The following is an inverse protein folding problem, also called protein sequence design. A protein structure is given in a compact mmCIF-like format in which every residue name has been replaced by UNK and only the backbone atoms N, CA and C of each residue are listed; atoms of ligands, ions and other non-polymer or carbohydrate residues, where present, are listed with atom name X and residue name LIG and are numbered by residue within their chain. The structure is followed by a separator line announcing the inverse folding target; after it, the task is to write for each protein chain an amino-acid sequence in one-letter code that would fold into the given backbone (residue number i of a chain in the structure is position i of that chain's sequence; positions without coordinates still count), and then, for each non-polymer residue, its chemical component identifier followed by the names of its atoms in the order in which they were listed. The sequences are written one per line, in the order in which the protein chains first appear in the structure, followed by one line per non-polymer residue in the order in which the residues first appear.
data_IF_529122504623
#
_entry.id   IF_529122504623
#
_cell.length_a   1.000
_cell.length_b   1.000
_cell.length_c   1.000
_cell.angle_alpha   90.00
_cell.angle_beta   90.00
_cell.angle_gamma   90.00
#
_symmetry.space_group_name_H-M   'P 1'
#
loop_
_entity.id
_entity.type
_entity.pdbx_description
1 polymer ?
#
# COMPACT_ATOMS: atom_id res chain seq x y z
N UNK A 1 11.96 25.60 -14.85
CA UNK A 1 10.90 25.98 -13.91
C UNK A 1 11.49 26.29 -12.41
N UNK A 2 12.14 26.38 -11.43
CA UNK A 2 12.48 26.57 -10.17
C UNK A 2 11.92 25.20 -9.20
N UNK A 3 12.97 24.26 -8.93
CA UNK A 3 11.99 23.49 -7.66
C UNK A 3 11.17 23.82 -6.75
N UNK A 4 9.89 23.82 -6.54
CA UNK A 4 9.16 24.28 -5.43
C UNK A 4 10.31 23.86 -4.05
N UNK A 5 10.18 24.98 -3.03
CA UNK A 5 10.82 24.84 -1.73
C UNK A 5 10.09 23.76 -1.35
N UNK A 6 11.09 22.91 -0.33
CA UNK A 6 10.85 21.60 0.51
C UNK A 6 11.35 22.14 1.67
N UNK A 7 10.61 21.92 3.09
CA UNK A 7 11.04 21.70 4.05
C UNK A 7 11.72 20.65 4.70
N UNK A 8 12.76 20.22 4.75
CA UNK A 8 13.59 19.19 5.40
C UNK A 8 13.00 18.70 6.69
N UNK A 9 12.01 17.31 6.95
CA UNK A 9 11.87 17.31 8.08
C UNK A 9 12.52 15.78 8.48
N UNK A 10 12.94 15.39 9.79
CA UNK A 10 13.42 14.47 10.24
C UNK A 10 13.48 13.87 11.28
N UNK A 11 12.89 13.03 11.68
CA UNK A 11 12.72 12.01 12.71
C UNK A 11 13.33 11.13 12.65
N UNK A 12 12.89 10.34 14.42
CA UNK A 12 13.87 8.98 14.27
C UNK A 12 12.39 7.76 15.22
N UNK A 13 12.10 6.95 14.86
CA UNK A 13 11.32 6.34 15.17
C UNK A 13 11.68 4.75 15.82
N UNK A 14 11.66 4.50 17.08
CA UNK A 14 11.76 3.06 17.84
C UNK A 14 10.92 1.84 17.02
N UNK A 15 11.07 0.79 16.35
CA UNK A 15 10.48 -0.05 16.04
C UNK A 15 11.17 -1.23 17.24
N UNK A 16 9.95 -2.68 17.03
CA UNK A 16 11.13 -3.66 16.98
C UNK A 16 11.86 -4.36 16.43
N UNK A 17 11.80 -3.96 15.14
CA UNK A 17 13.12 -4.34 13.87
C UNK A 17 14.38 -3.50 13.76
N UNK A 18 13.96 -2.08 14.76
CA UNK A 18 15.09 -1.39 14.68
C UNK A 18 15.02 -0.08 14.71
N UNK A 19 15.36 1.14 14.15
CA UNK A 19 15.19 2.35 14.31
C UNK A 19 14.87 3.10 12.93
N UNK A 20 13.72 3.27 12.92
CA UNK A 20 13.25 4.23 11.43
C UNK A 20 13.69 5.21 11.32
N UNK A 21 14.36 6.09 10.79
CA UNK A 21 14.57 7.39 10.41
C UNK A 21 14.22 8.04 8.96
N UNK A 22 13.64 9.05 8.62
CA UNK A 22 13.02 9.46 7.43
C UNK A 22 13.68 10.84 7.98
N UNK A 23 14.05 11.06 6.74
CA UNK A 23 14.34 12.69 5.87
C UNK A 23 13.51 12.79 4.82
N UNK A 24 12.29 13.44 4.92
CA UNK A 24 11.22 14.05 4.48
C UNK A 24 11.44 15.05 3.96
N UNK A 25 11.51 15.04 2.29
CA UNK A 25 11.07 16.79 1.75
C UNK A 25 9.72 17.09 1.87
N UNK A 26 9.24 17.78 2.87
CA UNK A 26 7.81 18.28 2.76
C UNK A 26 7.85 19.58 1.89
N UNK A 27 6.89 19.59 0.72
CA UNK A 27 6.91 20.98 -0.25
C UNK A 27 6.32 21.94 0.83
N UNK A 28 6.25 23.25 0.66
CA UNK A 28 5.58 24.34 1.84
C UNK A 28 4.07 24.34 0.99
N UNK A 29 3.82 24.08 -0.26
CA UNK A 29 2.52 24.19 -0.26
C UNK A 29 1.47 22.96 0.18
N UNK A 30 0.73 23.05 0.05
CA UNK A 30 -0.30 22.10 1.15
C UNK A 30 -0.45 20.79 -0.03
N UNK A 31 -0.24 19.87 0.60
CA UNK A 31 -0.61 18.63 0.29
C UNK A 31 -1.73 17.95 -0.15
N UNK A 32 -2.10 16.82 -0.81
CA UNK A 32 -3.52 15.80 -1.03
C UNK A 32 -2.96 14.48 -0.58
N UNK A 33 -3.64 14.21 -0.15
CA UNK A 33 -3.50 12.90 0.52
C UNK A 33 -2.69 11.59 -0.39
N UNK A 34 -3.15 11.97 -1.65
CA UNK A 34 -2.26 11.21 -2.61
C UNK A 34 -0.43 11.45 -2.61
N UNK A 35 -0.25 12.83 -2.30
CA UNK A 35 0.99 13.16 -2.00
C UNK A 35 1.96 12.52 -1.15
N UNK A 36 0.52 12.32 0.23
CA UNK A 36 0.84 11.96 1.25
C UNK A 36 1.89 10.41 1.15
N UNK A 37 1.16 9.47 0.37
CA UNK A 37 1.04 7.84 0.15
C UNK A 37 2.68 8.13 -0.65
N UNK A 38 2.79 8.96 -1.79
CA UNK A 38 4.43 9.29 -2.75
C UNK A 38 5.38 9.82 -1.71
N UNK A 39 4.85 10.55 -0.71
CA UNK A 39 6.28 10.98 0.18
C UNK A 39 6.95 9.90 1.42
N UNK A 40 5.74 9.05 1.22
CA UNK A 40 6.30 7.94 2.45
C UNK A 40 6.88 6.77 1.50
N UNK A 41 6.54 6.27 0.42
CA UNK A 41 7.04 5.39 -0.02
C UNK A 41 8.46 4.73 0.33
N UNK A 42 9.49 6.11 0.28
CA UNK A 42 10.92 5.51 0.89
C UNK A 42 11.04 5.21 2.31
N UNK A 43 9.92 5.37 3.38
CA UNK A 43 10.07 4.93 4.69
C UNK A 43 9.62 3.53 4.39
N UNK A 44 8.78 3.01 3.70
CA UNK A 44 8.01 1.65 3.84
C UNK A 44 9.29 0.59 2.96
N UNK A 45 10.04 1.18 2.31
CA UNK A 45 11.78 0.63 1.79
C UNK A 45 12.57 0.51 2.80
N UNK A 46 12.31 1.08 3.88
CA UNK A 46 13.37 1.34 4.91
C UNK A 46 12.94 0.06 6.19
N UNK A 47 11.57 0.09 6.68
CA UNK A 47 10.72 -0.30 7.13
C UNK A 47 11.10 -2.24 6.77
N UNK A 48 10.74 -1.95 5.41
CA UNK A 48 11.07 -3.71 4.62
C UNK A 48 12.43 -3.82 4.82
N UNK A 49 13.67 -2.90 4.90
CA UNK A 49 14.97 -3.12 5.00
C UNK A 49 15.35 -3.69 6.54
N UNK A 50 14.22 -2.89 7.22
CA UNK A 50 14.65 -3.27 8.96
C UNK A 50 14.17 -4.44 9.43
N UNK A 51 12.79 -4.98 8.68
CA UNK A 51 12.64 -6.40 8.74
C UNK A 51 13.55 -7.65 8.22
N UNK A 52 13.89 -7.32 7.04
CA UNK A 52 14.81 -8.65 6.79
C UNK A 52 16.07 -8.19 7.26
N UNK A 53 16.76 -7.01 8.28
CA UNK A 53 18.02 -7.33 8.36
C UNK A 53 17.88 -7.68 9.95
N UNK A 54 16.24 -7.69 10.34
CA UNK A 54 16.27 -8.26 12.03
C UNK A 54 16.05 -9.99 11.64
N UNK A 55 15.31 -10.07 11.05
CA UNK A 55 14.94 -11.42 10.76
C UNK A 55 15.78 -13.00 9.98
N UNK A 56 16.29 -12.43 8.90
CA UNK A 56 17.30 -13.12 7.89
C UNK A 56 18.03 -14.11 8.53
N UNK A 57 18.75 -13.33 10.05
CA UNK A 57 19.51 -14.53 10.67
C UNK A 57 18.44 -15.44 11.01
N UNK A 58 17.63 -15.80 11.24
CA UNK A 58 16.36 -16.70 11.88
C UNK A 58 15.45 -17.20 11.09
N UNK A 59 14.74 -16.70 10.11
CA UNK A 59 13.93 -16.95 9.05
C UNK A 59 14.63 -17.48 7.43
N UNK A 60 16.07 -16.92 7.34
CA UNK A 60 16.26 -17.59 6.24
C UNK A 60 16.78 -16.46 4.79
N UNK A 61 16.66 -17.17 3.40
CA UNK A 61 16.76 -16.16 2.90
C UNK A 61 15.19 -15.68 2.07
N UNK A 62 15.26 -14.64 1.67
CA UNK A 62 13.90 -14.08 0.76
C UNK A 62 13.70 -14.63 -0.44
N UNK A 63 12.55 -15.64 -0.65
CA UNK A 63 12.32 -15.82 -1.67
C UNK A 63 11.52 -15.08 -2.82
N UNK A 64 11.43 -13.75 -2.55
CA UNK A 64 10.80 -12.84 -3.52
C UNK A 64 12.06 -12.73 -4.26
N UNK A 65 11.45 -12.24 -5.84
CA UNK A 65 12.91 -11.43 -6.75
C UNK A 65 11.60 -11.27 -7.70
N UNK A 66 12.62 -10.16 -8.53
CA UNK A 66 12.37 -9.57 -9.64
C UNK A 66 11.91 -10.70 -10.79
N UNK A 67 10.56 -10.54 -11.75
CA UNK A 67 9.57 -12.08 -12.20
C UNK A 67 8.93 -12.96 -11.53
N UNK A 68 8.59 -12.46 -9.94
CA UNK A 68 7.66 -13.78 -9.04
C UNK A 68 6.37 -12.38 -9.09
N UNK A 69 5.48 -12.93 -9.67
CA UNK A 69 3.97 -12.81 -9.67
C UNK A 69 3.08 -13.26 -8.97
N UNK A 70 3.33 -14.18 -7.87
CA UNK A 70 2.54 -14.89 -7.26
C UNK A 70 1.15 -13.85 -6.52
N UNK A 71 2.08 -13.29 -6.07
CA UNK A 71 1.14 -11.92 -4.99
C UNK A 71 0.48 -10.95 -5.99
N UNK A 72 0.41 -11.05 -6.98
CA UNK A 72 -0.44 -10.16 -8.33
C UNK A 72 -1.78 -10.93 -8.48
N UNK A 73 -1.66 -12.47 -8.24
CA UNK A 73 -3.23 -12.53 -8.24
C UNK A 73 -4.02 -12.74 -6.34
N UNK A 74 -3.38 -12.04 -5.97
CA UNK A 74 -3.87 -11.46 -4.43
C UNK A 74 -4.79 -10.18 -4.37
N UNK A 75 -5.63 -10.33 -3.45
CA UNK A 75 -6.31 -9.16 -2.82
C UNK A 75 -4.98 -8.24 -2.10
N UNK A 76 -4.30 -7.28 -2.53
CA UNK A 76 -3.58 -6.57 -2.43
C UNK A 76 -4.52 -5.26 -1.76
N UNK A 77 -4.14 -5.30 -0.02
CA UNK A 77 -4.60 -3.88 0.37
C UNK A 77 -4.23 -2.54 0.07
N UNK A 78 -5.02 -1.98 -0.33
CA UNK A 78 -4.36 -0.40 0.06
C UNK A 78 -5.68 0.63 0.44
N UNK A 79 -4.54 1.72 1.03
CA UNK A 79 -5.81 3.08 1.95
C UNK A 79 -6.11 3.48 0.90
N UNK A 80 -7.33 4.53 1.11
CA UNK A 80 -7.93 6.21 0.67
C UNK A 80 -6.07 6.77 0.17
N UNK A 81 -5.54 7.11 1.14
CA UNK A 81 -4.24 7.81 0.51
C UNK A 81 -3.72 7.29 -1.03
N UNK A 82 -3.62 5.63 -0.73
CA UNK A 82 -2.50 5.20 -1.66
C UNK A 82 -3.59 4.87 -3.06
N UNK A 83 -5.17 4.63 -2.79
CA UNK A 83 -5.86 4.78 -3.69
C UNK A 83 -5.87 5.86 -4.98
N UNK A 84 -5.98 6.87 -4.30
CA UNK A 84 -5.91 8.40 -5.14
C UNK A 84 -4.53 8.32 -5.57
N UNK A 85 -3.38 7.83 -5.21
CA UNK A 85 -2.11 7.91 -5.93
C UNK A 85 -2.00 6.97 -6.65
N UNK A 86 -2.83 5.67 -6.88
CA UNK A 86 -2.82 4.73 -8.06
C UNK A 86 -3.57 5.17 -9.08
N UNK A 87 -4.87 5.97 -8.80
CA UNK A 87 -5.65 6.87 -10.17
C UNK A 87 -4.28 7.89 -10.33
N UNK A 88 -4.35 8.93 -9.68
CA UNK A 88 -3.21 9.49 -10.66
C UNK A 88 -2.16 9.16 -11.27
N UNK A 89 -1.35 7.97 -11.13
CA UNK A 89 -0.42 7.62 -11.50
C UNK A 89 -1.08 6.81 -12.82
N UNK A 90 -2.35 6.54 -12.81
CA UNK A 90 -2.98 5.77 -14.16
C UNK A 90 -3.44 7.15 -14.72
N UNK A 91 -3.91 8.37 -14.54
CA UNK A 91 -4.38 9.13 -15.10
C UNK A 91 -3.29 10.32 -15.43
N UNK A 92 -1.50 9.89 -15.23
CA UNK A 92 -0.52 10.32 -16.03
C UNK A 92 -0.18 9.74 -17.06
N UNK A 93 -0.55 8.67 -17.05
CA UNK A 93 0.10 7.64 -18.19
C UNK A 93 -0.27 8.12 -19.51
N UNK A 94 0.35 7.52 -20.88
CA UNK A 94 0.13 8.17 -22.45
C UNK A 94 -1.50 7.15 -22.15
N UNK A 95 -2.27 7.99 -23.23
CA UNK A 95 -3.65 7.62 -23.47
C UNK A 95 -3.61 6.13 -23.92
N UNK A 96 -3.25 5.50 -24.97
CA UNK A 96 -2.78 3.76 -25.24
C UNK A 96 -2.61 3.02 -23.68
N UNK A 97 -2.15 3.67 -22.88
CA UNK A 97 -0.97 3.14 -21.78
C UNK A 97 -2.49 3.05 -20.83
N UNK A 98 -3.10 4.18 -20.83
CA UNK A 98 -3.94 4.54 -19.65
C UNK A 98 -5.35 3.45 -20.08
N UNK A 99 -5.83 3.53 -21.34
CA UNK A 99 -6.61 2.23 -21.76
C UNK A 99 -6.51 0.76 -21.54
N UNK A 100 -5.07 0.65 -21.60
CA UNK A 100 -5.12 -1.06 -21.50
C UNK A 100 -5.20 -1.20 -20.13
N UNK A 101 -4.28 -0.62 -19.26
CA UNK A 101 -4.80 -0.50 -17.76
C UNK A 101 -6.20 -0.26 -17.58
N UNK A 102 -7.00 0.54 -17.55
CA UNK A 102 -8.67 0.75 -17.42
C UNK A 102 -9.32 -0.57 -17.86
N UNK A 103 -8.98 -1.38 -18.75
CA UNK A 103 -9.93 -2.70 -19.42
C UNK A 103 -9.37 -3.64 -18.19
N UNK A 104 -7.98 -3.31 -17.92
CA UNK A 104 -8.02 -4.40 -17.16
C UNK A 104 -8.42 -4.67 -15.79
N UNK A 105 -8.52 -3.11 -15.29
CA UNK A 105 -9.54 -2.39 -13.79
C UNK A 105 -10.89 -2.99 -13.86
N UNK A 106 -11.52 -2.74 -14.86
CA UNK A 106 -12.70 -3.17 -15.23
C UNK A 106 -13.34 -4.47 -15.64
N UNK A 107 -12.22 -5.46 -15.82
CA UNK A 107 -11.68 -7.29 -15.85
C UNK A 107 -12.00 -7.32 -14.20
N UNK A 108 -11.52 -6.73 -13.53
CA UNK A 108 -11.07 -7.39 -12.20
C UNK A 108 -11.59 -6.80 -11.37
N UNK A 109 -12.40 -5.59 -11.65
CA UNK A 109 -13.97 -5.38 -10.82
C UNK A 109 -14.98 -6.48 -11.25
N UNK A 110 -15.50 -6.44 -12.51
CA UNK A 110 -16.26 -7.62 -12.77
C UNK A 110 -16.16 -8.97 -12.23
N UNK A 111 -14.69 -9.17 -12.01
CA UNK A 111 -14.59 -10.81 -11.64
C UNK A 111 -14.68 -10.45 -9.81
N UNK A 112 -14.47 -9.19 -9.59
CA UNK A 112 -14.80 -9.30 -8.08
C UNK A 112 -15.74 -8.99 -7.65
N UNK A 113 -17.09 -8.41 -8.51
CA UNK A 113 -18.69 -8.51 -8.30
C UNK A 113 -18.92 -9.69 -8.54
N UNK A 114 -19.14 -10.61 -9.57
CA UNK A 114 -19.03 -12.21 -10.15
C UNK A 114 -18.67 -13.07 -8.43
N UNK A 115 -17.85 -12.58 -8.10
CA UNK A 115 -17.46 -13.85 -6.89
C UNK A 115 -18.00 -12.93 -5.45
N UNK A 116 -18.94 -12.04 -5.49
CA UNK A 116 -19.67 -11.63 -4.16
C UNK A 116 -18.73 -10.58 -3.67
N UNK A 117 -17.50 -10.12 -4.07
CA UNK A 117 -16.61 -8.86 -3.25
C UNK A 117 -17.15 -7.62 -3.83
N UNK A 118 -16.95 -6.72 -2.61
CA UNK A 118 -17.36 -5.21 -2.85
C UNK A 118 -16.54 -4.44 -1.89
N UNK A 119 -16.19 -3.26 -1.75
CA UNK A 119 -15.80 -2.25 -1.03
C UNK A 119 -16.06 -3.01 0.23
N UNK A 120 -16.71 -3.13 0.85
CA UNK A 120 -17.66 -3.08 2.54
C UNK A 120 -16.96 -4.48 2.85
N UNK A 121 -17.15 -5.62 1.92
CA UNK A 121 -16.72 -6.81 2.34
C UNK A 121 -15.62 -6.81 2.65
N UNK A 122 -14.38 -5.70 2.90
CA UNK A 122 -13.10 -5.76 3.29
C UNK A 122 -12.95 -4.21 4.48
N UNK A 123 -14.19 -3.53 5.02
CA UNK A 123 -14.45 -3.17 6.56
C UNK A 123 -14.38 -3.91 7.72
N UNK A 124 -13.47 -3.36 8.48
CA UNK A 124 -13.85 -4.30 9.69
C UNK A 124 -13.00 -5.49 9.94
N UNK A 125 -12.11 -5.53 8.90
CA UNK A 125 -11.63 -6.99 8.77
C UNK A 125 -9.86 -7.11 9.62
N UNK A 126 -10.52 -7.35 11.33
CA UNK A 126 -9.66 -8.53 11.98
C UNK A 126 -9.77 -9.49 11.97
N UNK A 127 -8.60 -10.36 11.32
CA UNK A 127 -8.30 -11.87 11.91
C UNK A 127 -9.58 -12.83 11.95
N UNK A 128 -10.51 -12.57 10.66
CA UNK A 128 -11.34 -13.91 10.72
C UNK A 128 -10.94 -15.46 9.72
N UNK A 129 -11.13 -16.33 10.19
CA UNK A 129 -10.44 -17.63 9.46
C UNK A 129 -11.22 -17.26 8.25
N UNK A 130 -12.62 -16.74 8.29
CA UNK A 130 -13.61 -16.77 7.00
C UNK A 130 -12.67 -15.92 6.03
N UNK A 131 -12.09 -14.45 6.55
CA UNK A 131 -11.35 -13.76 5.69
C UNK A 131 -10.15 -14.95 5.16
N UNK A 132 -9.36 -15.47 5.86
CA UNK A 132 -8.50 -16.17 5.23
C UNK A 132 -8.98 -17.06 3.98
N UNK A 133 -10.19 -18.31 4.36
CA UNK A 133 -10.86 -18.80 3.46
C UNK A 133 -11.43 -18.02 1.91
N UNK A 134 -11.79 -16.59 2.19
CA UNK A 134 -12.01 -15.75 1.07
C UNK A 134 -10.78 -15.40 0.39
N UNK A 135 -9.93 -14.84 0.71
CA UNK A 135 -8.66 -14.91 0.10
C UNK A 135 -7.88 -16.34 -0.61
N UNK A 136 -8.05 -17.62 -0.08
CA UNK A 136 -7.19 -18.42 -0.65
C UNK A 136 -8.57 -18.55 -1.88
N UNK A 137 -9.78 -18.56 -1.74
CA UNK A 137 -10.84 -19.66 -2.58
C UNK A 137 -11.01 -18.11 -3.85
N UNK A 138 -10.38 -16.40 -3.66
CA UNK A 138 -10.18 -15.22 -4.42
C UNK A 138 -8.64 -16.21 -5.22
N UNK A 139 -7.80 -16.12 -4.41
CA UNK A 139 -6.37 -16.36 -5.33
C UNK A 139 -6.75 -17.62 -6.43
N UNK A 140 -7.36 -18.43 -6.20
CA UNK A 140 -7.89 -19.35 -7.04
C UNK A 140 -8.22 -19.39 -8.27
N UNK A 141 -9.07 -18.06 -8.40
CA UNK A 141 -9.65 -17.39 -9.50
C UNK A 141 -8.76 -16.67 -10.62
N UNK A 142 -7.34 -16.76 -10.43
CA UNK A 142 -6.20 -16.43 -11.24
C UNK A 142 -6.55 -15.22 -11.80
N UNK A 143 -7.16 -14.40 -11.19
CA UNK A 143 -7.31 -12.91 -11.36
C UNK A 143 -6.10 -11.66 -10.83
N UNK A 144 -5.86 -11.83 -12.58
CA UNK A 144 -4.66 -11.28 -12.29
C UNK A 144 -4.58 -8.95 -11.62
N UNK A 145 -3.85 -8.80 -10.70
CA UNK A 145 -3.57 -7.19 -11.10
C UNK A 145 -3.28 -6.43 -12.47
N UNK A 146 -3.93 -5.49 -12.09
CA UNK A 146 -4.46 -4.45 -13.16
C UNK A 146 -2.70 -4.15 -13.96
N UNK A 147 -1.96 -4.03 -12.82
CA UNK A 147 -0.52 -3.33 -13.33
C UNK A 147 0.50 -4.44 -13.82
N UNK A 148 -0.40 -6.02 -13.79
CA UNK A 148 0.49 -7.34 -13.97
C UNK A 148 0.73 -7.25 -15.68
N UNK A 149 2.25 -7.11 -16.32
CA UNK A 149 1.62 -7.79 -17.88
C UNK A 149 3.35 -8.43 -17.58
N UNK A 150 2.98 -10.01 -18.54
CA UNK A 150 4.13 -11.14 -19.08
C UNK A 150 4.54 -11.09 -17.50
N UNK A 151 4.34 -11.63 -16.23
CA UNK A 151 4.77 -11.69 -15.42
C UNK A 151 5.75 -10.13 -14.40
N UNK A 152 5.70 -9.65 -15.37
CA UNK A 152 6.09 -8.00 -14.29
C UNK A 152 5.15 -7.21 -13.96
N UNK A 153 5.65 -6.48 -12.42
CA UNK A 153 4.31 -5.51 -12.33
C UNK A 153 4.99 -3.98 -13.04
N UNK A 154 3.77 -3.37 -13.90
CA UNK A 154 4.25 -2.10 -14.73
C UNK A 154 4.29 -1.04 -14.01
N UNK A 155 3.79 -1.24 -12.69
CA UNK A 155 3.78 -0.38 -11.53
C UNK A 155 4.61 -0.37 -10.75
N UNK A 156 6.18 -1.13 -10.77
CA UNK A 156 7.01 -1.58 -9.65
C UNK A 156 7.49 -0.64 -8.87
N UNK A 157 7.93 0.47 -9.35
CA UNK A 157 8.17 1.66 -8.66
C UNK A 157 7.08 2.88 -7.52
N UNK A 158 5.52 2.52 -7.78
CA UNK A 158 4.91 3.38 -7.34
C UNK A 158 3.99 2.05 -6.72
N UNK A 159 4.68 0.68 -6.38
CA UNK A 159 3.26 0.14 -5.60
C UNK A 159 3.48 0.29 -4.24
N UNK A 160 2.00 -0.03 -3.72
CA UNK A 160 1.31 0.46 -2.49
C UNK A 160 2.52 -0.45 -1.88
N UNK A 161 1.92 -0.03 -0.22
CA UNK A 161 2.94 -0.38 1.04
C UNK A 161 2.40 -2.39 0.93
N UNK A 162 1.34 -2.66 0.83
CA UNK A 162 0.78 -3.98 0.77
C UNK A 162 1.69 -4.88 0.03
N UNK A 163 1.83 -3.95 -0.81
CA UNK A 163 2.97 -4.75 -1.96
C UNK A 163 4.35 -4.74 -1.97
N UNK A 164 4.70 -3.70 -1.15
CA UNK A 164 6.53 -3.66 -0.54
C UNK A 164 6.67 -4.25 0.79
N UNK A 165 5.22 -4.38 2.00
CA UNK A 165 6.04 -4.98 2.57
C UNK A 165 5.40 -6.92 2.36
N UNK A 166 5.20 -7.26 1.69
CA UNK A 166 4.88 -8.48 1.38
C UNK A 166 5.76 -9.51 0.83
N UNK A 167 6.92 -10.11 1.89
CA UNK A 167 7.74 -10.55 1.51
C UNK A 167 8.15 -12.18 2.41
N UNK A 168 8.37 -12.80 1.52
CA UNK A 168 8.43 -14.60 2.29
C UNK A 168 9.70 -14.86 1.90
N UNK A 169 9.85 -15.88 3.57
CA UNK A 169 11.27 -16.86 3.12
C UNK A 169 10.75 -18.36 2.92
N UNK A 170 9.97 -18.82 2.92
CA UNK A 170 9.35 -19.87 1.98
C UNK A 170 9.60 -19.80 0.96
N UNK A 171 9.64 -21.52 0.65
CA UNK A 171 9.97 -21.79 -0.83
C UNK A 171 9.35 -20.89 -1.86
N UNK A 172 9.49 -20.31 -2.92
CA UNK A 172 8.31 -19.37 -3.80
C UNK A 172 7.00 -20.42 -4.57
N UNK A 173 7.57 -21.02 -4.60
CA UNK A 173 6.95 -22.52 -5.26
C UNK A 173 5.36 -22.21 -4.58
N UNK A 174 5.85 -21.95 -2.85
CA UNK A 174 4.17 -22.26 -2.10
C UNK A 174 3.57 -20.93 -2.34
N UNK A 175 4.00 -19.44 -2.59
CA UNK A 175 3.02 -18.63 -2.84
C UNK A 175 2.13 -19.35 -4.51
N UNK A 176 2.11 -19.97 -5.02
CA UNK A 176 1.36 -20.44 -6.42
C UNK A 176 0.29 -21.33 -5.48
N UNK A 177 0.29 -21.92 -4.07
CA UNK A 177 -0.47 -23.62 -3.51
C UNK A 177 -1.07 -22.57 -2.41
N UNK A 178 -1.47 -21.28 -2.36
CA UNK A 178 -2.19 -20.61 -0.99
C UNK A 178 -3.36 -21.51 -0.45
N UNK A 179 -3.13 -21.87 0.86
CA UNK A 179 -4.13 -22.47 1.74
C UNK A 179 -3.63 -24.24 1.38
N UNK A 180 -2.72 -24.69 0.62
CA UNK A 180 -1.91 -26.17 0.34
C UNK A 180 -0.69 -26.04 1.40
N UNK A 181 0.17 -24.99 1.09
CA UNK A 181 1.17 -24.76 1.52
C UNK A 181 1.59 -23.57 1.85
N UNK A 182 2.84 -23.95 3.43
CA UNK A 182 2.87 -23.05 4.27
C UNK A 182 3.70 -21.89 3.34
N UNK A 183 3.09 -20.80 3.61
CA UNK A 183 3.71 -19.31 3.07
C UNK A 183 4.28 -18.62 4.46
N UNK A 184 5.54 -18.79 4.87
CA UNK A 184 6.23 -17.51 5.89
C UNK A 184 6.36 -16.46 5.35
N UNK A 185 5.03 -15.25 5.66
CA UNK A 185 5.78 -14.32 5.46
C UNK A 185 6.53 -13.66 6.45
N UNK A 186 7.20 -12.48 5.60
CA UNK A 186 8.57 -11.62 7.01
C UNK A 186 7.47 -11.14 7.86
N UNK A 187 8.06 -11.04 9.07
CA UNK A 187 7.12 -9.98 10.16
C UNK A 187 7.53 -8.81 9.84
N UNK A 188 6.74 -7.33 10.23
CA UNK A 188 6.96 -5.85 10.06
C UNK A 188 6.04 -5.83 10.89
N UNK A 189 6.62 -4.99 12.01
CA UNK A 189 5.48 -3.99 12.73
C UNK A 189 4.72 -2.73 12.58
N UNK A 190 5.35 -2.60 11.42
CA UNK A 190 3.94 -1.57 10.61
C UNK A 190 3.79 -2.10 9.30
N UNK A 191 2.77 -1.52 9.52
CA UNK A 191 1.48 -1.54 7.82
C UNK A 191 1.61 -0.45 7.85
N UNK A 192 1.85 0.35 6.94
CA UNK A 192 1.85 1.96 6.23
C UNK A 192 0.63 1.76 6.19
N UNK A 193 -0.44 1.21 4.87
CA UNK A 193 -1.50 1.23 4.15
C UNK A 193 -2.41 1.11 5.47
N UNK A 194 -2.60 0.42 6.77
CA UNK A 194 -3.38 0.62 7.99
C UNK A 194 -2.91 2.03 8.67
N UNK A 195 -2.05 2.60 8.68
CA UNK A 195 -1.59 4.02 9.05
C UNK A 195 -2.23 5.19 8.13
N UNK A 196 -1.73 5.09 6.78
CA UNK A 196 -2.51 6.57 5.86
C UNK A 196 -4.25 6.12 6.09
N UNK A 197 -4.79 4.71 6.17
CA UNK A 197 -6.18 4.68 6.35
C UNK A 197 -6.72 5.24 7.53
N UNK A 198 -5.93 5.44 8.45
CA UNK A 198 -6.10 6.11 9.92
C UNK A 198 -6.03 7.38 9.66
N UNK A 199 -4.64 7.76 9.13
CA UNK A 199 -4.92 9.59 9.02
C UNK A 199 -5.68 9.91 7.89
N UNK A 200 -6.38 9.33 6.85
CA UNK A 200 -7.32 9.65 6.35
C UNK A 200 -8.78 9.59 6.70
N UNK A 201 -9.06 8.71 7.90
CA UNK A 201 -10.27 8.61 8.53
C UNK A 201 -10.33 10.06 9.32
N UNK A 202 -9.21 10.25 9.93
CA UNK A 202 -9.11 11.38 10.92
C UNK A 202 -9.38 12.41 9.86
N UNK A 203 -8.84 12.53 8.62
CA UNK A 203 -9.12 14.05 8.36
C UNK A 203 -10.52 13.91 7.33
N UNK A 204 -10.81 13.13 6.97
CA UNK A 204 -12.16 13.05 5.86
C UNK A 204 -13.35 12.98 6.88
N UNK A 205 -13.34 12.22 8.28
CA UNK A 205 -14.22 11.36 8.72
C UNK A 205 -14.46 10.34 8.32
N UNK A 206 -15.72 9.63 9.37
CA UNK A 206 -15.09 7.88 9.12
C UNK A 206 -14.14 7.47 9.73
N UNK A 207 -14.37 5.31 9.61
CA UNK A 207 -13.69 4.81 10.17
C UNK A 207 -12.60 3.67 9.36
N UNK A 208 -11.46 3.96 9.97
CA UNK A 208 -10.21 3.61 9.10
C UNK A 208 -10.69 2.48 8.07
N UNK A 209 -10.46 2.35 6.76
CA UNK A 209 -11.15 1.21 5.84
C UNK A 209 -9.42 0.74 4.94
N UNK A 210 -9.63 -0.28 4.66
CA UNK A 210 -8.57 -1.15 3.43
C UNK A 210 -9.79 -1.93 2.91
N UNK A 211 -9.28 -1.75 0.93
CA UNK A 211 -9.67 -2.25 0.31
C UNK A 211 -8.40 -2.72 -0.96
N UNK A 212 -9.27 -3.67 -1.46
CA UNK A 212 -7.88 -4.22 -2.96
C UNK A 212 -7.95 -3.28 -3.76
N UNK A 213 -6.40 -3.31 -3.84
CA UNK A 213 -6.23 -2.40 -5.62
C UNK A 213 -7.20 -2.37 -6.74
N UNK A 214 -7.88 -3.50 -6.57
CA UNK A 214 -8.33 -3.81 -8.19
C UNK A 214 -9.62 -2.91 -7.73
N UNK A 215 -10.01 -2.25 -6.95
CA UNK A 215 -10.75 -1.76 -6.63
C UNK A 215 -10.31 -0.04 -6.83
N UNK A 216 -9.40 0.41 -6.52
CA UNK A 216 -8.60 1.71 -6.48
C UNK A 216 -9.00 2.65 -7.26
N UNK A 217 -9.21 2.37 -8.14
CA UNK A 217 -9.20 3.41 -9.40
C UNK A 217 -10.99 3.76 -9.45
N UNK A 218 -11.66 2.95 -8.91
CA UNK A 218 -12.89 3.35 -9.17
C UNK A 218 -13.58 3.86 -7.70
N UNK A 219 -12.93 3.56 -6.81
CA UNK A 219 -13.03 4.00 -5.69
C UNK A 219 -12.71 5.15 -5.56
N UNK A 220 -11.63 5.41 -6.04
CA UNK A 220 -10.65 7.02 -6.29
C UNK A 220 -11.67 8.07 -7.10
N UNK A 221 -12.07 7.49 -7.97
CA UNK A 221 -13.40 8.22 -8.94
C UNK A 221 -14.42 8.28 -8.37
N UNK A 222 -14.80 7.84 -7.53
CA UNK A 222 -16.66 8.26 -6.51
C UNK A 222 -15.69 9.34 -5.12
N UNK A 223 -14.54 9.33 -5.30
CA UNK A 223 -14.19 10.15 -3.93
C UNK A 223 -13.39 11.15 -4.73
N UNK A 224 -13.24 11.42 -5.86
CA UNK A 224 -12.76 12.76 -6.53
C UNK A 224 -12.93 13.90 -5.43
N UNK A 225 -14.22 14.45 -4.95
CA UNK A 225 -13.90 15.62 -4.18
C UNK A 225 -12.90 15.33 -2.88
N UNK A 226 -12.82 14.22 -2.12
CA UNK A 226 -12.17 14.08 -0.94
C UNK A 226 -10.60 13.61 -1.45
N UNK A 227 -10.43 13.02 -2.86
CA UNK A 227 -9.26 13.13 -3.43
C UNK A 227 -8.09 14.48 -3.66
N UNK A 228 -9.08 15.70 -4.36
CA UNK A 228 -8.60 16.82 -3.82
C UNK A 228 -8.47 17.81 -2.91
N UNK A 229 -8.80 17.39 -2.37
CA UNK A 229 -8.65 18.15 -0.75
C UNK A 229 -7.01 18.56 -0.23
N UNK A 230 -6.84 19.21 0.11
CA UNK A 230 -5.22 19.75 0.05
C UNK A 230 -5.08 20.34 1.62
N UNK A 231 -4.03 19.87 2.28
CA UNK A 231 -3.73 20.01 4.08
C UNK A 231 -1.97 20.78 3.96
N UNK A 232 -2.18 20.99 5.45
CA UNK A 232 -0.57 21.44 5.91
C UNK A 232 0.49 20.25 5.33
N UNK A 233 1.56 19.61 5.07
CA UNK A 233 2.00 18.82 4.35
C UNK A 233 2.82 18.11 6.00
N UNK A 234 3.34 19.28 6.82
CA UNK A 234 3.80 19.33 8.08
C UNK A 234 2.62 18.35 9.36
N UNK A 235 1.37 18.63 9.09
CA UNK A 235 0.43 18.07 9.74
C UNK A 235 0.65 16.56 9.54
N UNK A 236 0.26 16.59 7.93
CA UNK A 236 -0.14 15.19 7.89
C UNK A 236 1.12 13.97 8.02
N UNK A 237 2.31 15.07 7.86
CA UNK A 237 3.42 13.55 7.79
C UNK A 237 3.42 13.26 9.95
N UNK A 238 3.08 14.21 10.52
CA UNK A 238 3.17 14.52 11.98
C UNK A 238 1.78 13.43 12.76
N UNK A 239 1.05 13.52 11.89
CA UNK A 239 -0.47 12.70 12.14
C UNK A 239 -0.41 11.06 11.73
N UNK A 240 0.62 11.05 10.91
CA UNK A 240 1.39 9.39 10.15
C UNK A 240 2.14 9.32 11.40
N UNK A 241 3.13 10.16 11.93
CA UNK A 241 4.08 9.38 12.92
C UNK A 241 3.57 9.15 14.39
N UNK A 242 2.19 9.71 14.50
CA UNK A 242 1.40 9.63 15.68
C UNK A 242 0.67 7.65 15.32
N UNK A 243 0.46 7.80 14.07
CA UNK A 243 -0.39 6.59 14.03
C UNK A 243 0.74 5.76 14.27
N UNK A 244 1.92 5.95 13.46
CA UNK A 244 3.54 4.61 13.83
C UNK A 244 3.78 4.74 15.13
N UNK A 245 3.88 6.02 15.79
CA UNK A 245 4.66 5.63 17.49
C UNK A 245 3.17 5.19 18.70
N UNK A 246 2.29 4.99 18.07
CA UNK A 246 1.03 4.60 19.07
C UNK A 246 1.23 5.95 19.50
N UNK A 247 0.56 7.43 19.06
CA UNK A 247 -0.06 8.31 19.84
C UNK A 247 1.12 9.44 20.34
N UNK A 248 2.30 9.30 20.04
CA UNK A 248 3.71 10.49 20.84
C UNK A 248 3.49 11.68 19.00
N UNK A 249 3.27 12.22 19.02
CA UNK A 249 3.90 13.50 18.20
C UNK A 249 5.33 13.41 18.27
N UNK A 250 5.81 13.76 17.06
CA UNK A 250 7.17 14.07 16.51
C UNK A 250 7.08 16.10 16.80
N UNK A 251 8.28 16.29 17.72
CA UNK A 251 8.21 17.65 17.64
C UNK A 251 8.61 18.29 16.16
N UNK A 252 7.71 19.48 16.46
CA UNK A 252 8.06 20.31 15.01
C UNK A 252 9.25 21.10 14.82
N UNK A 253 10.07 20.47 13.96
CA UNK A 253 11.68 21.58 13.78
C UNK A 253 11.28 23.14 13.91
N UNK A 254 11.86 23.59 14.46
CA UNK A 254 12.30 25.22 14.47
C UNK A 254 12.26 26.26 13.06
#
# INVERSE_FOLDING_TARGET
MPEPLKNRFTFELGTPEGTLRANLAIPAEPMRLADLSRLVMPLDDQIVALGVKKHLPTLGAISCKKGCDSCCYQLVPVSPPEAFMIHDLVSAMPETRQEEVLTRVVDAEAALESFGLDEASFSGMANDDELRKLLIAWHHQGVACPFLERGTCTAYTSRPSGCREYLVTSPAENCTKLGEAVIRRMPLSIRMSLALSRVAARLLGGEPTIFPLTLAIGWAEAHEEEGQRRFDGFMLVNMLLEELSGGKPADKPS
#
